data_IF_734042982599
#
_entry.id   IF_734042982599
#
_cell.length_a   1.000
_cell.length_b   1.000
_cell.length_c   1.000
_cell.angle_alpha   90.00
_cell.angle_beta   90.00
_cell.angle_gamma   90.00
#
_symmetry.space_group_name_H-M   'P 1'
#
loop_
_entity.id
_entity.type
_entity.pdbx_description
1 polymer ?
#
# COMPACT_ATOMS: atom_id res chain seq x y z
N UNK A 1 -60.41 10.26 -17.81
CA UNK A 1 -59.83 11.30 -17.64
C UNK A 1 -59.70 11.03 -15.93
N UNK A 2 -57.96 10.02 -15.65
CA UNK A 2 -56.76 11.24 -15.60
C UNK A 2 -55.69 9.80 -16.08
N UNK A 3 -55.31 10.10 -17.17
CA UNK A 3 -53.71 10.30 -17.51
C UNK A 3 -52.65 9.32 -16.20
N UNK A 4 -52.10 8.31 -16.80
CA UNK A 4 -50.91 8.12 -17.42
C UNK A 4 -49.60 7.98 -17.30
N UNK A 5 -48.97 6.66 -16.57
CA UNK A 5 -47.71 5.91 -17.17
C UNK A 5 -46.70 6.96 -16.40
N UNK A 6 -45.14 5.88 -15.99
CA UNK A 6 -43.80 5.76 -15.42
C UNK A 6 -43.02 6.48 -15.46
N UNK A 7 -42.52 7.27 -14.29
CA UNK A 7 -41.42 8.00 -14.53
C UNK A 7 -40.29 6.94 -15.09
N UNK A 8 -39.80 7.59 -16.33
CA UNK A 8 -38.76 6.96 -16.37
C UNK A 8 -37.48 7.70 -16.35
N UNK A 9 -36.56 7.26 -15.82
CA UNK A 9 -35.30 8.03 -15.43
C UNK A 9 -34.76 8.49 -17.04
N UNK A 10 -34.57 9.29 -17.15
CA UNK A 10 -33.31 9.70 -18.30
C UNK A 10 -31.55 9.87 -18.39
N UNK A 11 -31.12 8.86 -18.65
CA UNK A 11 -29.73 9.13 -18.70
C UNK A 11 -29.01 9.98 -19.53
N UNK A 12 -28.96 11.70 -19.22
CA UNK A 12 -27.92 12.63 -19.51
C UNK A 12 -28.14 13.70 -18.50
N UNK A 13 -26.98 13.58 -17.79
CA UNK A 13 -26.61 15.01 -17.06
C UNK A 13 -24.91 15.02 -17.19
N UNK A 14 -25.36 16.00 -18.53
CA UNK A 14 -24.23 16.66 -18.81
C UNK A 14 -23.19 17.44 -18.01
N UNK A 15 -21.96 17.05 -18.45
CA UNK A 15 -20.82 17.83 -17.52
C UNK A 15 -20.40 18.82 -17.26
N UNK A 16 -20.89 20.06 -16.39
CA UNK A 16 -20.22 21.15 -16.26
C UNK A 16 -19.55 21.76 -17.21
N UNK A 17 -19.84 22.99 -17.68
CA UNK A 17 -19.23 23.77 -18.48
C UNK A 17 -17.71 23.99 -17.56
N UNK A 18 -16.93 24.99 -17.83
CA UNK A 18 -16.18 25.49 -16.84
C UNK A 18 -16.50 27.09 -16.82
N UNK A 19 -16.81 26.80 -15.10
CA UNK A 19 -17.63 28.19 -14.88
C UNK A 19 -16.71 29.48 -14.89
N UNK A 20 -16.78 30.55 -15.39
CA UNK A 20 -16.17 31.60 -15.32
C UNK A 20 -16.55 32.16 -14.30
N UNK A 21 -15.21 32.40 -13.23
CA UNK A 21 -15.78 32.75 -11.79
C UNK A 21 -16.07 34.45 -12.12
N UNK A 22 -17.51 34.30 -11.64
CA UNK A 22 -18.08 35.82 -11.14
C UNK A 22 -17.18 36.30 -10.28
N UNK A 23 -17.85 38.18 -10.43
CA UNK A 23 -17.27 39.31 -9.78
C UNK A 23 -17.48 38.99 -7.97
N UNK A 24 -16.72 38.21 -7.35
CA UNK A 24 -17.23 37.66 -5.74
C UNK A 24 -16.72 36.88 -5.08
N UNK A 25 -16.09 35.99 -5.72
CA UNK A 25 -15.61 34.62 -5.49
C UNK A 25 -14.64 34.78 -4.54
N UNK A 26 -14.36 33.63 -3.40
CA UNK A 26 -13.05 34.20 -2.41
C UNK A 26 -11.82 34.54 -3.24
N UNK A 27 -11.20 35.47 -2.80
CA UNK A 27 -9.59 36.15 -3.79
C UNK A 27 -9.24 34.41 -4.55
N UNK A 28 -9.45 34.75 -5.55
CA UNK A 28 -8.64 33.62 -5.76
C UNK A 28 -6.93 33.30 -6.09
N UNK A 29 -6.86 32.26 -5.18
CA UNK A 29 -5.60 31.92 -4.61
C UNK A 29 -4.42 32.29 -6.14
N UNK A 30 -3.58 32.49 -6.06
CA UNK A 30 -2.19 32.75 -6.75
C UNK A 30 -2.13 31.54 -7.74
N UNK A 31 -1.96 31.40 -8.77
CA UNK A 31 -2.09 30.52 -9.78
C UNK A 31 -1.25 29.75 -9.36
N UNK A 32 -1.14 28.56 -8.89
CA UNK A 32 0.17 28.02 -8.47
C UNK A 32 -0.30 26.54 -9.35
N UNK A 33 0.97 25.63 -9.36
CA UNK A 33 0.21 24.72 -10.05
C UNK A 33 -0.09 23.98 -9.59
N UNK A 34 -0.45 22.83 -10.11
CA UNK A 34 -1.08 21.55 -9.99
C UNK A 34 0.04 20.75 -8.84
N UNK A 35 1.19 20.46 -9.06
CA UNK A 35 2.01 20.09 -8.42
C UNK A 35 2.52 20.96 -6.97
N UNK A 36 2.75 21.85 -6.64
CA UNK A 36 2.72 22.90 -6.13
C UNK A 36 1.29 23.04 -4.74
N UNK A 37 0.29 22.56 -5.54
CA UNK A 37 -0.79 22.46 -4.72
C UNK A 37 -0.81 20.62 -3.78
N UNK A 38 -0.76 19.63 -4.77
CA UNK A 38 -0.17 19.03 -4.26
C UNK A 38 1.07 18.86 -3.25
N UNK A 39 1.69 19.16 -3.35
CA UNK A 39 2.74 19.15 -2.25
C UNK A 39 2.25 20.04 -0.92
N UNK A 40 1.71 21.09 -1.25
CA UNK A 40 1.40 21.83 -0.16
C UNK A 40 0.47 21.24 1.11
N UNK A 41 -0.60 20.25 0.23
CA UNK A 41 -1.97 19.53 0.76
C UNK A 41 -1.03 18.22 1.58
N UNK A 42 -0.08 17.53 1.11
CA UNK A 42 0.98 16.61 1.41
C UNK A 42 1.75 16.86 2.69
N UNK A 43 2.44 18.59 2.80
CA UNK A 43 3.20 19.19 3.62
C UNK A 43 2.04 19.27 4.88
N UNK A 44 0.84 19.84 4.71
CA UNK A 44 -0.09 20.12 5.80
C UNK A 44 -0.53 18.48 6.44
N UNK A 45 -0.83 17.75 5.21
CA UNK A 45 -1.25 16.55 6.06
C UNK A 45 0.06 15.82 6.91
N UNK A 46 1.18 15.84 6.49
CA UNK A 46 2.57 15.10 7.55
C UNK A 46 2.35 16.44 8.83
N UNK A 47 2.30 17.82 8.49
CA UNK A 47 2.34 18.82 9.71
C UNK A 47 1.10 18.53 11.14
N UNK A 48 0.37 18.00 10.31
CA UNK A 48 -1.25 17.58 11.25
C UNK A 48 -1.00 16.26 11.61
N UNK A 49 -0.81 15.14 10.57
CA UNK A 49 -1.19 13.68 11.70
C UNK A 49 0.03 13.42 11.68
N UNK A 50 1.25 14.25 11.84
CA UNK A 50 2.93 13.59 12.35
C UNK A 50 2.71 12.18 11.91
N UNK A 51 2.65 11.26 11.11
CA UNK A 51 2.83 9.86 10.93
C UNK A 51 3.97 9.23 10.79
N UNK A 52 5.52 10.41 11.46
CA UNK A 52 6.80 9.19 12.00
C UNK A 52 6.75 9.65 13.26
N UNK A 53 7.65 8.97 14.42
CA UNK A 53 7.68 9.18 15.58
C UNK A 53 9.14 8.92 15.47
N UNK A 54 9.79 9.33 16.63
CA UNK A 54 11.42 9.08 16.98
C UNK A 54 11.42 7.51 16.76
N UNK A 55 10.58 6.43 17.13
CA UNK A 55 10.91 5.13 17.12
C UNK A 55 11.47 5.52 15.26
N UNK A 56 10.70 5.72 13.80
CA UNK A 56 10.60 5.60 12.94
C UNK A 56 11.49 6.26 12.03
N UNK A 57 11.77 7.47 12.93
CA UNK A 57 12.83 8.39 12.80
C UNK A 57 14.64 7.81 12.69
N UNK A 58 14.48 7.00 13.87
CA UNK A 58 15.61 6.49 14.32
C UNK A 58 15.58 5.05 13.26
N UNK A 59 14.86 4.35 12.99
CA UNK A 59 14.76 3.16 11.53
C UNK A 59 15.55 3.93 10.43
N UNK A 60 14.98 4.93 9.98
CA UNK A 60 15.33 5.75 8.56
C UNK A 60 16.97 6.55 9.27
N UNK A 61 17.76 6.85 10.46
CA UNK A 61 18.62 6.79 10.36
C UNK A 61 19.55 5.53 10.32
N UNK A 62 18.99 4.75 11.07
CA UNK A 62 19.56 3.35 11.15
C UNK A 62 19.74 3.19 9.90
N UNK A 63 18.94 2.44 8.71
CA UNK A 63 19.31 2.34 7.12
C UNK A 63 20.21 3.11 6.69
N UNK A 64 20.95 4.44 6.49
CA UNK A 64 21.17 5.41 6.35
C UNK A 64 22.67 4.84 6.86
N UNK A 65 23.01 4.51 8.24
CA UNK A 65 24.42 3.87 8.66
C UNK A 65 24.51 2.72 8.22
N UNK A 66 24.37 1.92 7.95
CA UNK A 66 24.16 0.49 7.45
C UNK A 66 24.30 0.72 5.83
N UNK A 67 24.21 1.84 5.12
CA UNK A 67 24.22 2.02 3.38
C UNK A 67 23.49 1.37 2.76
N UNK A 68 22.21 1.16 3.33
CA UNK A 68 20.38 0.44 2.84
C UNK A 68 20.22 1.70 1.95
N UNK A 69 19.36 1.35 0.74
CA UNK A 69 18.52 1.80 0.28
C UNK A 69 18.03 2.67 0.92
N UNK A 70 17.69 4.19 0.69
CA UNK A 70 16.93 5.16 1.52
C UNK A 70 15.56 4.77 0.69
N UNK A 71 14.77 4.43 1.20
CA UNK A 71 13.45 4.16 0.57
C UNK A 71 12.67 3.42 1.76
N UNK A 72 11.03 3.49 1.89
CA UNK A 72 10.43 3.44 2.85
C UNK A 72 8.79 3.42 2.36
N UNK A 73 8.04 2.78 2.59
CA UNK A 73 6.45 2.96 2.57
C UNK A 73 6.23 4.68 2.76
N UNK A 74 5.38 5.09 1.43
CA UNK A 74 5.11 6.04 1.88
C UNK A 74 4.33 6.74 3.37
N UNK A 75 4.61 7.27 4.32
CA UNK A 75 4.30 7.83 5.36
C UNK A 75 2.71 7.96 5.65
N UNK A 76 1.72 8.41 4.64
CA UNK A 76 0.45 8.62 4.59
C UNK A 76 -0.04 7.17 4.36
N UNK A 77 0.41 6.81 3.85
CA UNK A 77 0.35 4.99 3.59
C UNK A 77 0.19 4.28 4.01
N UNK A 78 1.18 4.11 5.08
CA UNK A 78 1.72 3.34 6.23
C UNK A 78 0.61 3.96 7.55
N UNK A 79 0.06 5.18 7.76
CA UNK A 79 -0.66 5.38 8.79
C UNK A 79 -2.09 5.24 8.47
N UNK A 80 -2.21 5.02 6.74
CA UNK A 80 -3.52 4.96 6.06
C UNK A 80 -3.51 3.50 6.82
N UNK A 81 -2.72 2.45 6.12
CA UNK A 81 -2.47 0.72 6.71
C UNK A 81 -2.80 0.97 8.17
N UNK A 82 -1.85 1.28 9.22
CA UNK A 82 -2.62 1.55 10.73
C UNK A 82 -3.83 1.91 10.97
N UNK A 83 -4.12 2.67 10.39
CA UNK A 83 -6.08 2.76 10.59
C UNK A 83 -6.69 1.68 9.99
N UNK A 84 -6.39 1.13 9.31
CA UNK A 84 -7.25 0.13 8.31
C UNK A 84 -7.13 -1.50 9.61
N UNK A 85 -6.09 -1.58 9.47
CA UNK A 85 -5.31 -2.91 10.22
C UNK A 85 -6.27 -2.55 12.06
N UNK A 86 -6.03 -1.55 12.55
CA UNK A 86 -6.79 -1.65 13.48
C UNK A 86 -8.38 -1.18 13.56
N UNK A 87 -8.83 -0.80 12.24
CA UNK A 87 -10.32 -0.41 12.25
C UNK A 87 -11.07 -2.37 12.38
N UNK A 88 -10.43 -3.20 11.35
CA UNK A 88 -10.36 -4.62 10.97
C UNK A 88 -9.99 -5.44 12.33
N UNK A 89 -9.35 -5.07 13.64
CA UNK A 89 -9.07 -6.02 14.34
C UNK A 89 -8.18 -6.87 13.61
N UNK A 90 -7.60 -6.99 12.85
CA UNK A 90 -6.49 -7.36 12.64
C UNK A 90 -5.36 -8.49 13.45
N UNK A 91 -4.52 -9.51 13.47
CA UNK A 91 -3.76 -10.46 14.52
C UNK A 91 -2.85 -11.01 13.87
N UNK A 92 -2.98 -11.50 12.19
CA UNK A 92 -1.82 -12.26 11.98
C UNK A 92 -2.11 -12.11 10.46
N UNK A 93 -0.45 -11.06 10.35
CA UNK A 93 -0.73 -10.71 9.05
C UNK A 93 1.04 -11.21 8.62
N UNK A 94 0.92 -11.08 7.42
CA UNK A 94 2.82 -11.29 6.33
C UNK A 94 2.92 -9.70 5.90
N UNK A 95 3.94 -9.24 5.81
CA UNK A 95 4.83 -8.69 5.51
C UNK A 95 5.98 -9.17 4.08
N UNK A 96 6.14 -8.90 3.33
CA UNK A 96 6.92 -9.21 1.86
C UNK A 96 7.44 -8.17 1.13
N UNK A 97 8.88 -7.74 2.05
CA UNK A 97 9.90 -6.56 1.84
C UNK A 97 9.85 -5.81 3.38
N UNK A 98 10.83 -6.34 3.87
CA UNK A 98 10.76 -5.69 5.29
C UNK A 98 12.21 -4.43 5.55
N UNK A 99 13.04 -5.11 4.44
CA UNK A 99 14.11 -3.44 4.50
C UNK A 99 14.56 -3.31 5.84
N UNK A 100 14.63 -1.90 6.51
CA UNK A 100 15.05 -2.08 7.96
C UNK A 100 13.56 -1.91 8.75
N UNK A 101 12.56 -2.80 8.44
CA UNK A 101 11.50 -2.83 9.50
C UNK A 101 10.55 -1.45 9.48
N UNK A 102 10.03 -0.24 8.67
CA UNK A 102 9.58 1.16 8.78
C UNK A 102 7.78 0.37 8.93
N UNK A 103 7.77 0.00 7.61
CA UNK A 103 6.42 -0.77 7.62
C UNK A 103 6.00 -1.55 8.55
N UNK A 104 6.60 -2.38 8.91
CA UNK A 104 6.77 -3.89 10.07
C UNK A 104 6.11 -2.87 11.19
N UNK A 105 7.09 -2.22 11.52
CA UNK A 105 6.60 -1.69 12.90
C UNK A 105 5.20 -0.66 12.80
N UNK A 106 5.11 -0.28 11.91
CA UNK A 106 3.30 0.42 11.73
C UNK A 106 2.30 -0.81 11.67
N UNK A 107 2.75 -1.64 11.13
CA UNK A 107 1.74 -3.14 10.98
C UNK A 107 1.51 -3.80 12.43
N UNK A 108 2.97 -3.92 13.29
CA UNK A 108 2.97 -4.80 14.42
C UNK A 108 2.24 -3.76 15.53
N UNK A 109 2.03 -2.46 15.49
CA UNK A 109 1.49 -1.61 16.43
C UNK A 109 0.05 -1.69 16.31
N UNK A 110 -0.50 -1.88 14.98
CA UNK A 110 -1.39 -1.88 14.65
C UNK A 110 -2.69 -3.08 15.25
N UNK A 111 -1.96 -3.91 14.95
CA UNK A 111 -2.05 -5.45 15.57
C UNK A 111 -3.08 -5.27 16.61
N UNK A 112 -4.05 -6.12 16.46
CA UNK A 112 -4.86 -6.19 18.01
C UNK A 112 -3.83 -6.58 19.24
N UNK A 113 -4.79 -6.88 20.25
CA UNK A 113 -3.99 -7.96 21.25
C UNK A 113 -3.48 -9.59 20.83
N UNK A 114 -2.27 -9.83 21.37
CA UNK A 114 -2.18 -11.41 21.09
C UNK A 114 -1.78 -11.34 19.58
N UNK A 115 -1.29 -10.21 18.41
CA UNK A 115 -1.26 -10.29 17.02
C UNK A 115 0.07 -10.26 16.82
N UNK A 116 0.55 -10.70 15.74
CA UNK A 116 1.60 -11.05 15.29
C UNK A 116 1.87 -10.90 13.40
N UNK A 117 2.87 -10.08 13.41
CA UNK A 117 3.56 -9.87 11.75
C UNK A 117 4.84 -11.18 11.82
N UNK A 118 4.65 -11.86 10.32
CA UNK A 118 5.67 -12.39 9.88
C UNK A 118 6.22 -11.24 8.35
N UNK A 119 7.43 -11.42 9.29
CA UNK A 119 7.87 -10.20 7.79
C UNK A 119 8.74 -10.99 7.29
N UNK A 120 9.03 -10.85 5.72
CA UNK A 120 9.91 -11.73 5.07
C UNK A 120 11.29 -10.25 4.36
N UNK A 121 12.74 -10.73 4.65
CA UNK A 121 13.43 -10.07 4.00
C UNK A 121 14.47 -10.96 2.87
N UNK A 122 15.15 -10.64 1.64
CA UNK A 122 16.20 -11.33 1.06
C UNK A 122 17.12 -11.40 1.62
N UNK A 123 17.27 -9.85 1.80
CA UNK A 123 19.32 -9.81 2.03
C UNK A 123 18.96 -9.72 3.66
N UNK A 124 20.70 -10.37 4.47
CA UNK A 124 20.22 -11.48 5.36
C UNK A 124 20.80 -9.93 6.85
N UNK A 125 21.90 -9.00 5.83
CA UNK A 125 22.20 -7.73 6.39
C UNK A 125 20.67 -6.78 6.67
N UNK A 126 20.24 -6.52 5.91
CA UNK A 126 19.03 -6.03 5.78
C UNK A 126 18.07 -6.94 7.16
N UNK A 127 17.68 -8.12 7.09
CA UNK A 127 17.14 -8.62 8.14
C UNK A 127 17.66 -8.38 9.63
N UNK A 128 18.89 -8.50 9.59
CA UNK A 128 19.44 -8.13 10.92
C UNK A 128 19.21 -6.64 11.37
N UNK A 129 19.38 -5.58 10.85
CA UNK A 129 18.83 -4.25 10.66
C UNK A 129 17.33 -3.95 10.89
N UNK A 130 16.31 -4.44 10.76
CA UNK A 130 14.83 -4.83 10.81
C UNK A 130 14.83 -5.41 12.25
N UNK A 131 15.94 -6.51 12.42
CA UNK A 131 15.21 -7.45 13.52
C UNK A 131 15.83 -5.90 15.04
N UNK A 132 16.98 -5.57 14.58
CA UNK A 132 17.55 -4.45 15.88
C UNK A 132 16.40 -3.47 15.50
N UNK A 133 15.18 -2.68 14.44
CA UNK A 133 14.56 -2.07 14.78
C UNK A 133 13.39 -2.27 15.41
N UNK A 134 12.99 -3.24 14.91
CA UNK A 134 11.87 -3.71 16.06
C UNK A 134 12.13 -4.25 17.31
N UNK A 135 13.54 -4.48 18.29
CA UNK A 135 13.77 -4.87 19.54
C UNK A 135 13.97 -3.40 20.00
N UNK A 136 14.05 -2.15 19.45
CA UNK A 136 14.57 -1.10 19.88
C UNK A 136 12.37 -0.17 19.75
N UNK A 137 11.67 -0.81 18.75
CA UNK A 137 10.39 -0.49 18.82
C UNK A 137 9.78 -0.82 20.11
N UNK A 138 10.58 -2.23 20.84
CA UNK A 138 9.30 -2.92 21.71
C UNK A 138 8.73 -4.27 21.01
N UNK A 139 9.13 -4.76 20.17
CA UNK A 139 8.10 -5.35 19.28
C UNK A 139 8.83 -6.60 18.98
N UNK A 140 9.62 -7.43 19.33
CA UNK A 140 10.72 -8.26 19.15
C UNK A 140 9.67 -9.73 19.65
N UNK A 141 8.61 -9.48 20.79
CA UNK A 141 7.68 -10.55 21.25
C UNK A 141 6.76 -11.09 20.14
N UNK A 142 6.58 -9.98 18.92
CA UNK A 142 5.44 -9.90 18.53
C UNK A 142 5.92 -9.77 16.63
N UNK A 143 6.87 -10.06 15.98
CA UNK A 143 7.37 -9.74 14.76
C UNK A 143 8.24 -10.74 14.50
N UNK A 144 8.14 -11.95 13.42
CA UNK A 144 9.46 -12.97 13.28
C UNK A 144 10.27 -12.45 11.91
N UNK A 145 10.78 -12.02 11.70
CA UNK A 145 12.00 -11.75 10.54
C UNK A 145 12.39 -13.41 9.36
N UNK A 146 11.79 -13.41 8.76
CA UNK A 146 12.33 -14.77 7.77
C UNK A 146 13.08 -13.84 7.06
N UNK A 147 14.21 -14.80 7.07
CA UNK A 147 15.24 -14.75 5.69
C UNK A 147 15.47 -15.34 4.64
N UNK A 148 14.99 -15.27 3.46
CA UNK A 148 14.90 -15.69 2.03
C UNK A 148 14.35 -14.98 1.21
N UNK A 149 14.30 -16.06 -0.10
CA UNK A 149 13.42 -15.82 -1.13
C UNK A 149 12.28 -15.48 -0.83
N UNK A 150 10.72 -14.79 -0.93
CA UNK A 150 10.09 -14.61 -0.43
C UNK A 150 9.00 -15.64 -0.92
N UNK A 151 9.16 -16.35 -2.34
CA UNK A 151 8.52 -17.38 -2.92
C UNK A 151 8.41 -18.69 -2.16
N UNK A 152 10.13 -18.72 -1.32
CA UNK A 152 10.19 -19.95 -0.51
C UNK A 152 9.54 -20.17 0.82
N UNK A 153 10.13 -18.74 1.36
CA UNK A 153 9.55 -18.51 2.57
C UNK A 153 7.93 -18.56 2.90
N UNK A 154 7.10 -17.86 1.69
CA UNK A 154 5.54 -17.96 2.02
C UNK A 154 4.88 -19.17 1.96
N UNK A 155 6.32 -20.05 0.84
CA UNK A 155 5.28 -21.75 1.34
C UNK A 155 5.68 -22.39 2.75
N UNK A 156 6.39 -21.93 3.31
CA UNK A 156 6.37 -22.33 4.62
C UNK A 156 5.73 -21.64 5.76
N UNK A 157 4.91 -20.52 5.00
CA UNK A 157 3.93 -19.68 5.94
C UNK A 157 2.53 -20.41 5.81
N UNK A 158 2.34 -21.28 4.88
CA UNK A 158 0.86 -21.85 4.25
C UNK A 158 0.16 -22.18 5.48
N UNK A 159 1.08 -23.05 5.93
CA UNK A 159 0.52 -23.89 7.41
C UNK A 159 0.42 -22.83 8.50
N UNK A 160 0.73 -21.44 8.75
CA UNK A 160 0.32 -20.85 9.64
C UNK A 160 -1.34 -20.11 9.45
N UNK A 161 -1.70 -20.05 7.53
CA UNK A 161 -2.47 -19.68 7.62
C UNK A 161 -3.94 -19.97 8.51
N UNK A 162 -5.21 -19.41 7.90
CA UNK A 162 -5.22 -17.84 6.81
C UNK A 162 -4.35 -16.76 8.11
N UNK A 163 -4.49 -15.86 6.97
CA UNK A 163 -4.07 -14.84 7.51
C UNK A 163 -5.04 -13.54 7.23
N UNK A 164 -5.13 -12.35 8.43
CA UNK A 164 -6.03 -10.94 8.50
C UNK A 164 -5.47 -10.10 7.15
N UNK A 165 -4.24 -10.34 7.12
CA UNK A 165 -3.70 -9.53 5.94
C UNK A 165 -2.21 -9.22 4.64
N UNK A 166 -1.83 -9.56 4.00
CA UNK A 166 -0.88 -9.37 3.69
C UNK A 166 -0.26 -8.12 2.77
N UNK A 167 0.65 -7.71 3.58
CA UNK A 167 1.35 -6.07 2.55
C UNK A 167 2.51 -6.64 1.93
N UNK A 168 2.79 -6.54 0.29
CA UNK A 168 3.58 -6.70 -0.75
C UNK A 168 4.35 -5.17 -1.11
N UNK A 169 5.55 -5.26 -0.42
CA UNK A 169 6.62 -4.50 -1.02
C UNK A 169 8.00 -4.68 -1.31
N UNK A 170 7.93 -5.71 -2.13
CA UNK A 170 9.42 -5.89 -2.68
C UNK A 170 9.40 -5.86 -4.05
N UNK A 171 9.98 -7.09 -4.69
CA UNK A 171 10.66 -6.80 -6.62
C UNK A 171 9.34 -6.76 -7.22
N UNK A 172 9.44 -5.71 -8.09
CA UNK A 172 7.86 -5.69 -8.79
C UNK A 172 6.87 -6.26 -9.87
N UNK A 173 8.31 -7.07 -10.35
CA UNK A 173 8.13 -7.82 -11.62
C UNK A 173 7.63 -9.71 -10.85
N UNK A 174 7.40 -9.84 -9.67
CA UNK A 174 6.62 -11.05 -8.91
C UNK A 174 5.63 -10.66 -7.88
N UNK A 175 5.14 -9.57 -7.85
CA UNK A 175 4.06 -9.00 -7.46
C UNK A 175 2.44 -10.12 -7.87
N UNK A 176 2.46 -10.82 -8.85
CA UNK A 176 1.44 -11.88 -9.51
C UNK A 176 1.99 -13.18 -8.45
N UNK A 177 3.17 -13.40 -8.47
CA UNK A 177 3.29 -14.81 -7.46
C UNK A 177 3.37 -14.52 -5.98
N UNK A 178 2.96 -13.54 -5.32
CA UNK A 178 2.83 -12.48 -4.48
C UNK A 178 1.28 -12.73 -4.26
N UNK A 179 1.15 -12.41 -5.10
CA UNK A 179 -0.88 -11.82 -5.14
C UNK A 179 -1.68 -14.22 -5.34
N UNK A 180 -0.49 -14.60 -6.17
CA UNK A 180 -1.06 -16.79 -5.98
C UNK A 180 -0.95 -16.83 -4.49
N UNK A 181 0.17 -16.83 -4.08
CA UNK A 181 0.09 -17.29 -2.60
C UNK A 181 -0.87 -16.46 -1.79
N UNK A 182 -1.30 -14.82 -1.71
CA UNK A 182 -1.98 -14.12 -0.94
C UNK A 182 -3.59 -14.77 -1.06
N UNK A 183 -4.09 -14.92 -2.27
CA UNK A 183 -5.22 -15.49 -2.65
C UNK A 183 -5.89 -16.87 -1.68
N UNK A 184 -4.78 -17.42 -1.78
CA UNK A 184 -4.62 -18.68 -0.76
C UNK A 184 -4.98 -18.73 0.61
N UNK A 185 -4.17 -18.08 0.92
CA UNK A 185 -3.83 -18.09 2.69
C UNK A 185 -4.32 -16.73 3.12
N UNK A 186 -5.16 -15.84 2.38
CA UNK A 186 -5.68 -14.68 3.18
C UNK A 186 -7.20 -15.47 3.48
N UNK A 187 -7.99 -15.09 4.96
CA UNK A 187 -9.22 -15.20 5.39
C UNK A 187 -10.40 -14.51 4.25
N UNK A 188 -11.38 -15.02 4.38
CA UNK A 188 -12.72 -13.62 4.08
C UNK A 188 -12.70 -12.49 4.82
N UNK A 189 -12.58 -11.65 4.66
CA UNK A 189 -12.93 -10.15 5.31
C UNK A 189 -11.31 -9.75 5.72
N UNK A 190 -10.35 -10.82 4.91
CA UNK A 190 -8.83 -9.96 5.43
C UNK A 190 -8.43 -8.80 4.27
N UNK A 191 -7.71 -8.60 4.47
CA UNK A 191 -6.83 -7.42 3.11
C UNK A 191 -5.46 -7.77 2.86
N UNK A 192 -5.36 -7.29 1.24
CA UNK A 192 -3.82 -7.59 0.48
C UNK A 192 -3.86 -5.77 0.13
N UNK A 193 -2.71 -5.53 0.78
CA UNK A 193 -2.23 -3.85 0.49
C UNK A 193 -0.71 -4.08 -0.43
N UNK A 194 -0.74 -3.34 -1.12
CA UNK A 194 0.40 -3.35 -2.63
C UNK A 194 0.85 -2.17 -2.64
N UNK A 195 2.47 -1.72 -2.34
CA UNK A 195 2.41 -0.59 -2.15
C UNK A 195 3.49 -0.07 -4.00
N UNK A 196 3.79 1.29 -4.05
CA UNK A 196 3.85 1.28 -5.86
C UNK A 196 3.11 0.79 -6.53
N UNK A 197 2.04 0.88 -6.26
CA UNK A 197 1.34 -0.01 -7.59
C UNK A 197 0.77 1.15 -8.67
N UNK A 198 1.46 2.60 -8.51
CA UNK A 198 1.38 3.51 -9.69
C UNK A 198 2.58 3.38 -10.67
N UNK A 199 3.87 2.08 -10.41
CA UNK A 199 4.64 1.52 -10.75
C UNK A 199 5.62 2.75 -11.07
N UNK A 200 5.81 3.60 -10.02
CA UNK A 200 6.62 5.26 -10.15
C UNK A 200 6.08 6.32 -11.40
N UNK A 201 5.15 6.08 -11.53
CA UNK A 201 4.35 7.24 -12.61
C UNK A 201 4.19 6.30 -14.01
N UNK A 202 4.74 4.96 -13.77
CA UNK A 202 4.68 4.47 -15.45
C UNK A 202 3.68 3.19 -15.75
N UNK A 203 2.92 2.72 -14.91
CA UNK A 203 1.33 1.90 -14.74
C UNK A 203 0.82 2.02 -15.50
N UNK A 204 0.43 2.96 -16.29
CA UNK A 204 -0.52 3.44 -17.18
C UNK A 204 0.08 3.28 -18.79
N UNK A 205 1.19 3.05 -18.69
CA UNK A 205 1.92 2.89 -20.01
C UNK A 205 1.87 1.95 -20.71
N UNK A 206 1.56 1.33 -22.13
CA UNK A 206 1.48 0.29 -22.90
C UNK A 206 3.21 -0.26 -22.74
N UNK A 207 3.24 -1.18 -22.68
CA UNK A 207 4.15 -2.14 -22.36
C UNK A 207 5.16 -2.28 -23.58
N UNK A 208 4.78 -2.30 -24.64
CA UNK A 208 5.01 -2.08 -25.61
C UNK A 208 6.20 -0.56 -26.15
N UNK A 209 6.07 0.30 -25.46
CA UNK A 209 6.51 1.45 -25.52
C UNK A 209 7.79 1.17 -24.64
N UNK A 210 7.93 0.81 -23.57
CA UNK A 210 9.11 0.85 -22.35
C UNK A 210 9.68 -0.54 -22.86
N UNK A 211 11.23 0.23 -23.52
CA UNK A 211 12.58 -0.37 -24.02
C UNK A 211 13.39 -0.38 -22.74
N UNK A 212 13.11 -0.28 -21.72
CA UNK A 212 13.99 -0.37 -20.23
C UNK A 212 13.71 -2.04 -19.93
N UNK A 213 14.63 -3.05 -19.76
CA UNK A 213 14.57 -4.05 -19.92
C UNK A 213 14.17 -4.24 -18.05
N UNK A 214 14.89 -3.54 -17.62
CA UNK A 214 14.59 -3.25 -15.55
C UNK A 214 13.13 -3.09 -15.96
N UNK A 215 12.59 -1.87 -16.13
CA UNK A 215 11.73 -1.14 -15.92
C UNK A 215 10.14 -2.26 -16.39
N UNK A 216 10.10 -2.59 -17.63
CA UNK A 216 8.98 -3.44 -17.97
C UNK A 216 8.71 -4.70 -17.45
N UNK A 217 9.34 -5.29 -17.05
CA UNK A 217 8.69 -6.47 -16.57
C UNK A 217 8.33 -5.65 -15.01
N UNK A 218 8.85 -4.96 -14.37
CA UNK A 218 8.18 -4.20 -12.72
C UNK A 218 6.68 -3.76 -12.76
N UNK A 219 6.89 -2.48 -14.12
CA UNK A 219 5.73 -2.51 -14.92
C UNK A 219 4.49 -3.46 -14.95
N UNK A 220 5.32 -4.51 -16.00
CA UNK A 220 4.06 -5.30 -16.31
C UNK A 220 3.47 -6.62 -15.46
N UNK A 221 4.05 -6.63 -14.08
CA UNK A 221 3.83 -7.40 -12.62
C UNK A 221 3.17 -6.81 -12.19
N UNK A 222 3.19 -5.49 -11.60
CA UNK A 222 2.50 -4.68 -11.16
C UNK A 222 0.65 -4.26 -11.97
N UNK A 223 0.93 -3.96 -13.56
CA UNK A 223 -0.24 -4.15 -14.26
C UNK A 223 -1.39 -5.90 -13.90
N UNK A 224 -0.16 -5.98 -14.30
CA UNK A 224 -0.86 -7.57 -13.88
C UNK A 224 -1.38 -8.19 -12.25
N UNK A 225 -0.80 -7.72 -11.33
CA UNK A 225 -1.29 -7.65 -10.27
C UNK A 225 -2.57 -6.50 -9.71
N UNK A 226 -2.79 -5.28 -10.20
CA UNK A 226 -3.57 -4.88 -10.49
C UNK A 226 -4.76 -4.81 -10.94
N UNK A 227 -4.85 -5.95 -12.00
CA UNK A 227 -6.14 -5.53 -13.21
C UNK A 227 -6.30 -7.46 -12.07
N UNK A 228 -5.94 -8.29 -11.95
CA UNK A 228 -6.27 -9.48 -11.11
C UNK A 228 -7.35 -9.16 -9.81
N UNK A 229 -6.37 -8.67 -9.05
CA UNK A 229 -7.55 -7.91 -7.96
C UNK A 229 -8.83 -7.15 -8.59
N UNK A 230 -8.73 -6.46 -9.58
CA UNK A 230 -9.77 -5.53 -9.76
C UNK A 230 -10.39 -6.86 -11.01
N UNK A 231 -10.47 -7.58 -11.39
CA UNK A 231 -11.68 -8.60 -11.95
C UNK A 231 -11.46 -10.01 -11.05
N UNK A 232 -11.14 -10.13 -10.20
CA UNK A 232 -11.00 -10.98 -8.84
C UNK A 232 -12.61 -11.34 -8.39
N UNK A 233 -13.85 -12.11 -8.70
CA UNK A 233 -14.70 -12.04 -7.87
C UNK A 233 -14.88 -12.14 -6.33
N UNK A 234 -13.17 -12.48 -5.82
CA UNK A 234 -13.35 -12.90 -4.22
C UNK A 234 -12.90 -11.86 -3.83
N UNK A 235 -12.77 -10.39 -4.25
CA UNK A 235 -12.10 -9.68 -3.51
C UNK A 235 -12.61 -8.20 -4.22
N UNK A 236 -12.68 -7.35 -3.47
CA UNK A 236 -13.20 -6.03 -3.54
C UNK A 236 -12.11 -5.08 -3.63
N UNK A 237 -11.44 -4.43 -4.95
CA UNK A 237 -10.22 -3.70 -4.87
C UNK A 237 -10.19 -2.21 -5.25
N UNK A 238 -9.27 -1.62 -4.32
CA UNK A 238 -9.20 0.16 -4.93
C UNK A 238 -7.94 0.18 -4.65
N UNK A 239 -7.38 1.37 -5.21
CA UNK A 239 -5.79 2.34 -5.06
C UNK A 239 -5.93 3.42 -4.86
N UNK A 240 -5.53 3.88 -3.73
CA UNK A 240 -5.74 5.08 -3.35
C UNK A 240 -4.25 5.77 -3.88
N UNK A 241 -4.85 7.22 -4.80
CA UNK A 241 -4.20 8.34 -5.47
C UNK A 241 -2.75 8.60 -4.41
N UNK A 242 -2.01 7.87 -4.23
CA UNK A 242 -1.34 8.35 -3.04
C UNK A 242 0.01 8.60 -4.25
N UNK A 243 1.19 9.22 -4.08
CA UNK A 243 2.58 9.90 -4.88
C UNK A 243 2.81 8.15 -5.52
N UNK A 244 2.87 7.34 -4.95
CA UNK A 244 3.64 5.89 -5.92
C UNK A 244 1.80 4.88 -5.73
N UNK A 245 0.82 5.59 -5.19
CA UNK A 245 -0.01 4.29 -5.42
C UNK A 245 -0.16 3.22 -4.27
N UNK A 246 -1.04 3.26 -3.29
CA UNK A 246 -1.24 1.95 -2.81
C UNK A 246 -2.50 1.20 -3.01
N UNK A 247 -2.70 -0.20 -3.56
CA UNK A 247 -3.43 -1.04 -3.84
C UNK A 247 -4.13 -1.54 -2.20
N UNK A 248 -5.43 -1.58 -2.63
CA UNK A 248 -6.12 -2.41 -1.23
C UNK A 248 -7.15 -3.00 -1.68
N UNK A 249 -7.28 -4.27 -1.43
CA UNK A 249 -7.94 -5.22 -1.43
C UNK A 249 -8.40 -5.97 -0.52
N UNK A 250 -10.04 -6.38 -0.29
CA UNK A 250 -10.70 -7.32 0.96
C UNK A 250 -11.39 -8.50 -0.03
N UNK A 251 -10.91 -9.52 0.66
CA UNK A 251 -11.67 -10.57 0.41
C UNK A 251 -12.84 -11.03 0.79
N UNK A 252 -13.78 -11.09 -0.38
CA UNK A 252 -15.50 -11.09 0.05
C UNK A 252 -15.79 -12.68 0.06
N UNK A 253 -14.94 -13.61 -0.58
CA UNK A 253 -15.15 -15.21 -0.83
C UNK A 253 -13.84 -15.82 -0.60
#
# INVERSE_FOLDING_TARGET
>A
MVDKTPVLFSPHTLMPRPHRPGPGGPPGLPPQSLESRLQALEDYSQRTFKPTDAVLQEVVQRARQHNMPNIHVGRMDGLTMEVIIRMAGYKKMVEIGALAGYSGILIARALGPGGHLHSVEYNPDFAEVARESFRKAGLDDRVTVHVGRASEVLEQLTELGPFDGIFIDADKNNYPVYLDWAEKNIRVGGAIFGDNTFGFGHVWRNLDTIHDHHLKPAIAGVQTFNSRLADNPNFRATILPTDQGLTMAVRLK
#
